data_IF_250208324832
#
_entry.id   IF_250208324832
#
_cell.length_a   1.000
_cell.length_b   1.000
_cell.length_c   1.000
_cell.angle_alpha   90.00
_cell.angle_beta   90.00
_cell.angle_gamma   90.00
#
_symmetry.space_group_name_H-M   'P 1'
#
loop_
_entity.id
_entity.type
_entity.pdbx_description
1 polymer ?
#
# COMPACT_ATOMS: atom_id res chain seq x y z
N UNK A 1 2.51 -25.43 -1.02
CA UNK A 1 1.81 -24.72 -2.27
C UNK A 1 1.87 -23.35 -2.06
N UNK A 2 2.13 -22.64 -3.09
CA UNK A 2 2.31 -21.22 -3.36
C UNK A 2 0.82 -20.64 -3.95
N UNK A 3 0.30 -19.48 -2.97
CA UNK A 3 -1.22 -19.37 -3.28
C UNK A 3 -0.57 -18.08 -3.65
N UNK A 4 -1.19 -16.95 -4.92
CA UNK A 4 -1.05 -15.78 -5.26
C UNK A 4 -2.86 -15.35 -5.05
N UNK A 5 -2.22 -14.26 -5.48
CA UNK A 5 -4.18 -13.55 -5.13
C UNK A 5 -3.86 -11.77 -5.19
N UNK A 6 -4.69 -11.58 -6.02
CA UNK A 6 -4.57 -10.17 -6.64
C UNK A 6 -6.78 -9.70 -6.45
N UNK A 7 -6.08 -8.12 -6.47
CA UNK A 7 -7.64 -7.55 -6.96
C UNK A 7 -8.07 -7.55 -8.46
N UNK A 8 -6.75 -7.06 -8.90
CA UNK A 8 -6.65 -7.31 -10.69
C UNK A 8 -6.10 -8.95 -11.15
N UNK A 9 -7.38 -9.47 -12.19
CA UNK A 9 -7.22 -10.51 -12.77
C UNK A 9 -5.52 -10.12 -13.85
N UNK A 10 -5.32 -8.94 -14.42
CA UNK A 10 -4.43 -8.70 -14.93
C UNK A 10 -3.12 -8.94 -14.46
N UNK A 11 -3.13 -8.12 -13.33
CA UNK A 11 -1.93 -8.50 -12.31
C UNK A 11 -0.97 -10.08 -12.69
N UNK A 12 -2.44 -11.32 -12.04
CA UNK A 12 -2.57 -12.79 -12.40
C UNK A 12 -1.72 -13.53 -13.12
N UNK A 13 -2.53 -12.66 -14.00
CA UNK A 13 -2.27 -13.02 -15.62
C UNK A 13 -0.42 -12.96 -16.25
N UNK A 14 -0.17 -11.56 -15.55
CA UNK A 14 1.04 -11.38 -15.74
C UNK A 14 2.34 -12.51 -14.79
N UNK A 15 1.78 -12.72 -14.13
CA UNK A 15 2.44 -13.79 -13.55
C UNK A 15 2.55 -15.42 -13.79
N UNK A 16 1.84 -15.48 -14.79
CA UNK A 16 1.83 -16.67 -15.34
C UNK A 16 0.91 -17.96 -15.17
N UNK A 17 -0.16 -17.13 -14.29
CA UNK A 17 -1.63 -17.84 -13.96
C UNK A 17 -2.33 -17.50 -14.85
N UNK A 18 -2.82 -19.16 -15.20
CA UNK A 18 -4.01 -19.47 -16.49
C UNK A 18 -5.67 -18.48 -16.62
N UNK A 19 -6.14 -18.08 -17.15
CA UNK A 19 -7.85 -17.91 -17.01
C UNK A 19 -8.31 -18.36 -15.98
N UNK A 20 -8.29 -19.91 -16.58
CA UNK A 20 -9.24 -21.27 -16.03
C UNK A 20 -8.94 -21.19 -14.83
N UNK A 21 -7.82 -21.35 -13.90
CA UNK A 21 -6.90 -21.13 -12.66
C UNK A 21 -7.55 -19.80 -11.50
N UNK A 22 -8.33 -19.04 -12.51
CA UNK A 22 -8.36 -17.95 -11.33
C UNK A 22 -9.90 -17.67 -10.94
N UNK A 23 -10.22 -17.74 -9.83
CA UNK A 23 -11.50 -18.17 -8.86
C UNK A 23 -11.53 -17.06 -8.72
N UNK A 24 -13.02 -16.17 -8.53
CA UNK A 24 -13.13 -14.86 -8.23
C UNK A 24 -14.28 -15.10 -6.96
N UNK A 25 -14.50 -14.58 -6.14
CA UNK A 25 -14.79 -14.68 -4.99
C UNK A 25 -15.21 -13.16 -4.41
N UNK A 26 -16.82 -12.62 -4.28
CA UNK A 26 -17.32 -11.52 -3.78
C UNK A 26 -16.98 -11.85 -2.05
N UNK A 27 -16.23 -10.59 -1.81
CA UNK A 27 -16.11 -9.93 -0.66
C UNK A 27 -16.72 -8.31 -0.37
N UNK A 28 -16.97 -8.12 0.98
CA UNK A 28 -17.04 -6.76 1.46
C UNK A 28 -16.06 -6.29 1.39
N UNK A 29 -15.72 -5.34 0.48
CA UNK A 29 -14.59 -4.19 1.06
C UNK A 29 -15.24 -3.26 1.69
N UNK A 30 -14.37 -2.12 2.58
CA UNK A 30 -14.21 -1.35 3.57
C UNK A 30 -12.99 0.35 2.36
N UNK A 31 -13.76 1.22 2.95
CA UNK A 31 -12.50 1.99 2.73
C UNK A 31 -11.95 2.52 3.80
N UNK A 32 -10.79 2.84 3.96
CA UNK A 32 -9.69 3.25 5.16
C UNK A 32 -10.26 4.06 5.83
N UNK A 33 -11.16 5.07 5.30
CA UNK A 33 -12.51 6.28 6.08
C UNK A 33 -12.97 5.33 6.88
N UNK A 34 -13.48 4.50 6.66
CA UNK A 34 -14.30 3.32 7.36
C UNK A 34 -13.67 2.90 8.57
N UNK A 35 -12.46 1.78 8.09
CA UNK A 35 -12.07 1.44 9.12
C UNK A 35 -11.30 1.96 10.12
N UNK A 36 -10.77 3.17 9.82
CA UNK A 36 -10.36 4.88 10.55
C UNK A 36 -11.32 4.88 11.80
N UNK A 37 -12.70 5.25 11.14
CA UNK A 37 -14.02 5.61 12.11
C UNK A 37 -14.45 3.87 12.96
N UNK A 38 -14.11 2.74 12.11
CA UNK A 38 -14.72 1.43 13.41
C UNK A 38 -14.00 1.29 14.20
N UNK A 39 -12.51 1.42 13.71
CA UNK A 39 -12.19 0.77 14.54
C UNK A 39 -10.95 1.88 16.09
N UNK A 40 -11.46 2.86 15.42
CA UNK A 40 -10.82 4.58 16.15
C UNK A 40 -8.85 3.73 16.15
N UNK A 41 -8.60 4.02 14.70
CA UNK A 41 -7.21 3.97 14.47
C UNK A 41 -5.82 5.20 15.17
N UNK A 42 -6.49 5.83 15.90
CA UNK A 42 -5.57 7.22 16.28
C UNK A 42 -4.61 6.79 16.40
N UNK A 43 -3.84 5.67 16.85
CA UNK A 43 -2.91 5.69 17.57
C UNK A 43 -1.86 4.42 16.42
N UNK A 44 -2.45 4.59 14.76
CA UNK A 44 -1.57 3.90 14.79
C UNK A 44 -0.59 3.96 14.37
N UNK A 45 0.72 3.23 14.12
CA UNK A 45 1.89 3.29 14.26
C UNK A 45 2.99 2.91 13.01
N UNK A 46 1.84 1.72 12.50
CA UNK A 46 2.46 1.03 11.43
C UNK A 46 1.64 0.62 10.46
N UNK A 47 1.64 1.34 9.31
CA UNK A 47 0.79 0.43 7.70
C UNK A 47 1.68 -0.62 6.85
N UNK A 48 1.58 -1.35 6.96
CA UNK A 48 1.57 -2.63 5.90
C UNK A 48 1.33 -2.47 4.56
N UNK A 49 1.37 -2.35 3.51
CA UNK A 49 0.30 -2.89 2.23
C UNK A 49 1.24 -3.67 1.88
N UNK A 50 0.21 -5.19 1.06
CA UNK A 50 0.98 -6.13 0.23
C UNK A 50 0.05 -6.48 -0.41
N UNK A 51 -0.20 -6.10 -1.36
CA UNK A 51 -1.32 -5.89 -2.28
C UNK A 51 -1.59 -6.43 -3.70
N UNK A 52 -0.15 -7.05 -4.15
CA UNK A 52 0.40 -7.59 -5.21
C UNK A 52 0.10 -7.20 -6.61
N UNK A 53 0.26 -5.38 -6.44
CA UNK A 53 -0.18 -4.57 -7.64
C UNK A 53 -0.97 -3.70 -7.60
N UNK A 54 -1.98 -3.26 -6.23
CA UNK A 54 -2.47 -2.45 -5.99
C UNK A 54 -2.08 -1.59 -4.66
N UNK A 55 -1.05 -1.58 -4.33
CA UNK A 55 -0.22 -0.79 -3.40
C UNK A 55 -0.13 0.73 -3.75
N UNK A 56 0.26 1.16 -4.88
CA UNK A 56 0.39 2.25 -5.05
C UNK A 56 -1.43 3.07 -4.80
N UNK A 57 -2.56 2.74 -5.04
CA UNK A 57 -4.09 2.63 -4.86
C UNK A 57 -4.33 2.97 -3.52
N UNK A 58 -3.74 1.66 -2.86
CA UNK A 58 -4.16 2.14 -1.37
C UNK A 58 -3.32 3.04 -0.49
N UNK A 59 -2.34 3.43 -0.68
CA UNK A 59 -1.52 4.17 -0.30
C UNK A 59 -1.98 5.64 -0.67
N UNK A 60 -2.19 5.95 -1.96
CA UNK A 60 -2.52 7.30 -2.22
C UNK A 60 -4.23 7.57 -1.51
N UNK A 61 -5.16 6.32 -1.34
CA UNK A 61 -6.08 6.89 -0.53
C UNK A 61 -6.00 6.19 0.48
N UNK A 62 -5.29 6.05 1.27
CA UNK A 62 -4.72 6.03 3.02
C UNK A 62 -4.69 7.86 3.01
N UNK A 63 -3.57 7.90 2.55
CA UNK A 63 -2.97 9.48 3.06
C UNK A 63 -4.13 10.72 2.52
N UNK A 64 -4.96 10.42 1.32
CA UNK A 64 -6.24 11.06 1.21
C UNK A 64 -7.12 11.27 1.98
N UNK A 65 -7.88 9.96 2.76
CA UNK A 65 -8.56 9.71 3.66
C UNK A 65 -8.62 10.07 5.12
N UNK A 66 -6.94 9.54 5.43
CA UNK A 66 -6.96 9.46 6.98
C UNK A 66 -6.11 10.81 7.29
N UNK A 67 -6.18 11.26 8.79
CA UNK A 67 -5.57 12.30 9.32
C UNK A 67 -3.92 11.64 10.09
N UNK A 68 -3.83 10.22 10.19
CA UNK A 68 -3.40 10.10 10.82
C UNK A 68 -1.93 9.45 9.94
N UNK A 69 -0.80 9.47 10.56
CA UNK A 69 0.70 9.54 9.62
C UNK A 69 1.58 8.63 10.08
N UNK A 70 1.20 7.52 9.67
CA UNK A 70 2.47 6.04 10.52
C UNK A 70 3.40 6.17 9.72
N UNK A 71 4.24 5.24 9.93
CA UNK A 71 5.58 4.50 9.12
C UNK A 71 4.31 3.78 7.91
N UNK A 72 5.10 4.20 7.00
CA UNK A 72 4.19 3.04 5.82
C UNK A 72 5.15 1.99 5.10
N UNK A 73 5.10 1.27 4.76
CA UNK A 73 5.82 0.54 4.48
C UNK A 73 5.08 -1.04 2.76
N UNK A 74 5.61 -0.51 1.73
CA UNK A 74 4.73 -1.00 0.90
C UNK A 74 6.08 -1.58 -0.65
N UNK A 75 5.48 -2.46 -1.54
CA UNK A 75 6.33 -3.04 -2.68
C UNK A 75 6.30 -1.71 -3.73
N UNK A 76 7.48 -1.38 -4.05
CA UNK A 76 7.42 -0.41 -5.37
C UNK A 76 7.80 -0.78 -6.48
N UNK A 77 8.12 -2.05 -6.26
CA UNK A 77 9.39 -2.54 -7.56
C UNK A 77 8.24 -2.78 -8.93
N UNK A 78 7.13 -3.15 -8.25
CA UNK A 78 5.94 -3.37 -9.53
C UNK A 78 5.11 -2.53 -10.08
N UNK A 79 5.07 -1.14 -9.58
CA UNK A 79 4.84 1.05 -9.72
C UNK A 79 5.55 0.61 -11.41
N UNK A 80 4.43 1.28 -12.09
CA UNK A 80 4.61 1.88 -13.26
C UNK A 80 5.55 3.28 -12.85
N UNK A 81 6.54 3.86 -13.63
CA UNK A 81 7.45 5.02 -13.20
C UNK A 81 6.58 6.64 -12.55
N UNK A 82 5.41 6.66 -13.74
CA UNK A 82 4.52 7.45 -13.27
C UNK A 82 3.60 7.92 -12.41
N UNK A 83 3.69 6.79 -11.68
CA UNK A 83 2.91 6.07 -10.48
C UNK A 83 3.73 6.09 -9.21
N UNK A 84 4.38 5.63 -9.79
CA UNK A 84 5.51 5.81 -8.49
C UNK A 84 6.35 6.96 -8.43
N UNK A 85 6.37 7.69 -9.42
CA UNK A 85 6.70 9.21 -8.83
C UNK A 85 5.61 10.81 -8.21
N UNK A 86 4.65 9.76 -9.35
CA UNK A 86 2.75 10.54 -8.58
C UNK A 86 2.87 10.17 -6.74
N UNK A 87 2.99 9.09 -6.27
CA UNK A 87 3.34 8.90 -5.29
C UNK A 87 4.19 9.16 -4.28
N UNK A 88 5.39 9.41 -4.89
CA UNK A 88 6.18 10.36 -3.96
C UNK A 88 6.10 11.26 -3.47
N UNK A 89 5.26 12.08 -4.62
CA UNK A 89 5.70 13.61 -4.67
C UNK A 89 3.93 13.68 -3.46
N UNK A 90 3.15 13.05 -3.58
CA UNK A 90 2.13 13.18 -2.43
C UNK A 90 2.69 12.88 -1.04
N UNK A 91 3.34 11.69 -0.79
CA UNK A 91 4.38 11.09 0.51
C UNK A 91 5.06 12.42 0.76
N UNK A 92 5.78 13.01 0.06
CA UNK A 92 7.00 14.37 0.67
C UNK A 92 5.94 15.68 1.07
N UNK A 93 4.76 15.47 0.01
CA UNK A 93 3.79 17.19 0.36
C UNK A 93 2.90 17.07 2.02
N UNK A 94 3.36 15.28 2.19
CA UNK A 94 2.47 14.94 3.16
C UNK A 94 4.02 14.69 4.67
N UNK A 95 5.12 15.07 4.11
CA UNK A 95 5.72 15.22 5.09
C UNK A 95 6.94 14.15 5.65
N UNK A 96 6.51 12.94 4.55
CA UNK A 96 7.27 11.34 4.41
C UNK A 96 8.81 11.37 3.38
N UNK A 97 10.03 10.84 4.35
CA UNK A 97 10.98 10.59 3.80
C UNK A 97 11.27 9.10 3.42
N UNK A 98 11.80 8.69 2.83
CA UNK A 98 12.25 7.45 2.56
C UNK A 98 13.01 6.61 2.87
N UNK A 99 13.35 5.61 2.94
CA UNK A 99 13.90 4.36 2.99
C UNK A 99 13.94 3.10 1.70
N UNK A 100 14.86 2.82 1.07
CA UNK A 100 14.83 1.65 0.56
C UNK A 100 15.19 0.13 0.97
N UNK A 101 14.80 -0.61 0.98
CA UNK A 101 14.96 -1.94 1.40
C UNK A 101 14.56 -3.21 0.49
N UNK A 102 15.37 -3.31 -0.11
CA UNK A 102 15.03 -4.20 -1.14
C UNK A 102 14.16 -3.62 -2.66
N UNK A 103 12.90 -4.69 -2.53
CA UNK A 103 11.61 -3.90 -3.05
C UNK A 103 10.36 -3.43 -2.64
N UNK A 104 10.69 -3.31 -1.27
CA UNK A 104 10.39 -2.44 -0.01
C UNK A 104 10.49 -1.03 0.00
N UNK A 105 9.31 0.13 0.00
CA UNK A 105 9.73 1.20 0.13
C UNK A 105 9.44 1.47 1.74
N UNK A 106 10.25 2.21 2.77
CA UNK A 106 10.02 2.23 4.16
C UNK A 106 9.73 4.25 4.25
N UNK A 107 8.68 4.28 4.85
CA UNK A 107 8.02 5.56 4.67
C UNK A 107 7.88 6.33 5.56
N UNK A 108 8.83 7.31 6.43
CA UNK A 108 8.90 7.77 7.67
C UNK A 108 8.24 9.24 7.90
N UNK A 109 7.76 9.87 8.87
CA UNK A 109 7.67 10.90 8.76
C UNK A 109 8.89 11.91 8.93
N UNK A 110 9.15 12.97 8.73
CA UNK A 110 10.39 13.66 8.65
C UNK A 110 10.89 13.90 9.97
N UNK A 111 10.28 13.96 11.10
CA UNK A 111 10.69 14.11 12.59
C UNK A 111 10.79 13.28 13.01
N UNK A 112 10.30 11.50 12.18
CA UNK A 112 10.85 10.56 12.81
C UNK A 112 12.34 10.50 13.39
N UNK A 113 12.02 9.98 14.89
CA UNK A 113 13.70 9.51 15.29
C UNK A 113 14.10 8.21 15.81
N UNK A 114 14.76 7.30 15.59
CA UNK A 114 15.23 5.97 15.60
C UNK A 114 15.87 6.28 17.53
N UNK A 115 15.03 5.59 18.08
CA UNK A 115 15.59 5.79 19.76
C UNK A 115 16.19 4.34 20.16
N UNK A 116 17.04 4.25 20.76
CA UNK A 116 18.14 3.27 21.07
C UNK A 116 17.42 2.80 22.16
#
# INVERSE_FOLDING_TARGET
>A
LTVLSSFEKNHLKNHGVKLNHIHSTEIDCVTFNELVTQYNFNQLGLLVIDTEGYDNILVKNFIQSANIRPVIIFEWIHMKINDAQELVELLKTNNYKFLKAGKDLICLQNNFVFSR
#
